data_IF_331542254281
#
_entry.id   IF_331542254281
#
_cell.length_a   1.000
_cell.length_b   1.000
_cell.length_c   1.000
_cell.angle_alpha   90.00
_cell.angle_beta   90.00
_cell.angle_gamma   90.00
#
_symmetry.space_group_name_H-M   'P 1'
#
loop_
_entity.id
_entity.type
_entity.pdbx_description
1 polymer ?
#
# COMPACT_ATOMS: atom_id res chain seq x y z
N UNK A 1 -7.64 -7.92 -23.97
CA UNK A 1 -8.55 -7.29 -22.97
C UNK A 1 -9.00 -7.30 -21.98
N UNK A 2 -9.40 -8.73 -21.47
CA UNK A 2 -10.17 -8.96 -20.13
C UNK A 2 -8.85 -8.93 -19.22
N UNK A 3 -9.74 -9.26 -17.89
CA UNK A 3 -8.92 -8.96 -16.82
C UNK A 3 -8.83 -10.66 -16.45
N UNK A 4 -7.49 -11.14 -16.39
CA UNK A 4 -7.40 -12.59 -15.96
C UNK A 4 -7.23 -13.15 -14.55
N UNK A 5 -6.33 -12.14 -13.87
CA UNK A 5 -5.92 -11.91 -12.61
C UNK A 5 -5.96 -11.28 -12.29
N UNK A 6 -6.72 -10.69 -11.02
CA UNK A 6 -5.99 -9.83 -9.74
C UNK A 6 -5.38 -10.23 -8.25
N UNK A 7 -4.76 -9.25 -7.84
CA UNK A 7 -3.75 -9.68 -6.47
C UNK A 7 -4.02 -9.03 -5.76
N UNK A 8 -3.57 -9.05 -4.71
CA UNK A 8 -3.44 -7.92 -3.61
C UNK A 8 -2.68 -8.02 -2.69
N UNK A 9 -1.65 -7.22 -2.43
CA UNK A 9 -1.18 -7.45 -0.75
C UNK A 9 -0.62 -6.24 0.14
N UNK A 10 -0.88 -6.35 1.04
CA UNK A 10 -0.82 -5.39 2.13
C UNK A 10 0.60 -5.30 2.69
N UNK A 11 0.74 -3.94 1.98
CA UNK A 11 2.25 -3.78 2.68
C UNK A 11 2.49 -3.00 3.99
N UNK A 12 2.92 -2.54 4.86
CA UNK A 12 3.57 -1.69 6.08
C UNK A 12 5.17 -1.41 6.02
N UNK A 13 4.95 -0.44 5.98
CA UNK A 13 6.47 0.22 6.10
C UNK A 13 6.73 0.66 7.07
N UNK A 14 7.52 0.57 8.04
CA UNK A 14 8.30 1.65 9.18
C UNK A 14 8.46 3.13 8.33
N UNK A 15 7.99 4.27 9.33
CA UNK A 15 8.49 5.40 9.06
C UNK A 15 9.52 5.41 10.01
N UNK A 16 10.76 6.59 9.78
CA UNK A 16 11.27 6.53 10.62
C UNK A 16 11.25 8.05 11.43
N UNK A 17 11.70 7.56 12.41
CA UNK A 17 11.02 8.68 14.04
C UNK A 17 10.70 9.73 13.31
N UNK A 18 12.02 10.39 12.98
CA UNK A 18 12.53 12.06 13.25
C UNK A 18 11.31 12.33 12.16
N UNK A 19 10.80 11.09 11.12
CA UNK A 19 10.01 11.82 9.39
C UNK A 19 8.47 11.37 10.17
N UNK A 20 8.04 11.24 11.20
CA UNK A 20 7.07 10.64 11.37
C UNK A 20 5.94 11.83 11.91
N UNK A 21 4.51 11.85 11.12
CA UNK A 21 3.62 13.02 10.95
C UNK A 21 2.95 12.85 12.22
N UNK A 22 2.79 13.79 13.44
CA UNK A 22 1.88 13.86 14.35
C UNK A 22 0.48 14.75 13.54
N UNK A 23 -0.61 14.55 14.07
CA UNK A 23 -1.92 15.29 13.77
C UNK A 23 -2.78 14.81 15.23
N UNK A 24 -3.86 15.80 14.45
CA UNK A 24 -5.26 15.34 15.46
C UNK A 24 -5.82 13.78 15.77
N UNK A 25 -5.47 13.23 14.69
CA UNK A 25 -5.57 11.54 14.80
C UNK A 25 -4.35 10.88 15.27
N UNK A 26 -3.47 11.57 16.05
CA UNK A 26 -2.09 10.92 16.57
C UNK A 26 -1.20 10.67 15.81
N UNK A 27 -0.34 9.86 16.02
CA UNK A 27 1.63 10.02 15.52
C UNK A 27 1.14 8.95 14.64
N UNK A 28 1.21 8.87 12.87
CA UNK A 28 1.78 7.98 11.92
C UNK A 28 3.02 7.22 11.85
N UNK A 29 3.11 6.22 12.13
CA UNK A 29 4.30 5.45 13.09
C UNK A 29 5.00 4.21 11.32
N UNK A 30 3.63 4.17 10.39
CA UNK A 30 3.75 3.34 9.64
C UNK A 30 3.07 4.04 7.93
N UNK A 31 3.90 3.51 7.14
CA UNK A 31 3.08 4.05 5.94
C UNK A 31 2.40 2.43 5.65
N UNK A 32 1.08 2.44 5.26
CA UNK A 32 0.13 0.97 4.40
C UNK A 32 -0.43 1.50 3.48
N UNK A 33 -0.20 0.25 2.64
CA UNK A 33 -0.79 0.57 1.45
C UNK A 33 -1.49 -0.76 0.68
N UNK A 34 -1.97 -0.80 0.15
CA UNK A 34 -2.54 -2.03 -0.90
C UNK A 34 -1.80 -1.68 -1.98
N UNK A 35 -0.55 -2.92 -2.24
CA UNK A 35 -0.84 -2.96 -4.00
C UNK A 35 -1.26 -4.18 -4.49
N UNK A 36 -1.59 -3.48 -5.87
CA UNK A 36 -2.68 -4.48 -6.54
C UNK A 36 -1.79 -5.03 -7.66
N UNK A 37 -1.88 -6.04 -8.64
CA UNK A 37 -1.65 -6.62 -9.86
C UNK A 37 -2.80 -6.86 -10.22
N UNK A 38 -3.21 -6.66 -11.31
CA UNK A 38 -4.17 -6.93 -12.82
C UNK A 38 -3.46 -7.32 -13.69
N UNK A 39 -3.37 -8.63 -14.19
CA UNK A 39 -3.08 -8.65 -15.05
C UNK A 39 -4.66 -9.20 -16.24
N UNK A 40 -4.04 -8.68 -17.56
CA UNK A 40 -5.26 -9.18 -18.59
C UNK A 40 -4.77 -10.78 -19.39
N UNK A 41 -5.84 -10.90 -20.07
CA UNK A 41 -5.55 -12.27 -20.99
C UNK A 41 -4.31 -11.97 -22.25
N UNK A 42 -4.01 -10.68 -22.18
CA UNK A 42 -3.13 -10.14 -23.32
C UNK A 42 -1.47 -9.74 -22.75
N UNK A 43 -1.40 -9.73 -21.60
CA UNK A 43 -0.52 -9.25 -20.15
C UNK A 43 -0.81 -8.12 -19.67
#
# INVERSE_FOLDING_TARGET
MRIKTVQAWWVRIPIEAARQHRSDFGQVTTFDAAILRVETDDG
#
